data_IF_002376681839
#
_entry.id   IF_002376681839
#
_cell.length_a   1.000
_cell.length_b   1.000
_cell.length_c   1.000
_cell.angle_alpha   90.00
_cell.angle_beta   90.00
_cell.angle_gamma   90.00
#
_symmetry.space_group_name_H-M   'P 1'
#
loop_
_entity.id
_entity.type
_entity.pdbx_description
1 polymer ?
#
# COMPACT_ATOMS: atom_id res chain seq x y z
N UNK A 1 -4.08 -10.56 -22.38
CA UNK A 1 -3.11 -9.28 -22.57
C UNK A 1 -2.20 -10.19 -21.53
N UNK A 2 -1.22 -9.06 -21.81
CA UNK A 2 0.32 -9.29 -21.31
C UNK A 2 -0.24 -8.54 -19.94
N UNK A 3 0.09 -9.17 -18.93
CA UNK A 3 0.97 -8.22 -17.49
C UNK A 3 2.10 -8.53 -17.16
N UNK A 4 2.75 -7.34 -16.96
CA UNK A 4 3.98 -6.69 -16.70
C UNK A 4 4.34 -6.53 -15.08
N UNK A 5 4.87 -6.72 -14.75
CA UNK A 5 5.40 -5.95 -13.19
C UNK A 5 6.21 -5.01 -12.92
N UNK A 6 5.65 -4.42 -12.78
CA UNK A 6 6.25 -2.56 -12.67
C UNK A 6 7.09 -2.28 -11.25
N UNK A 7 6.64 -3.15 -10.17
CA UNK A 7 7.42 -2.68 -8.91
C UNK A 7 7.21 -3.77 -8.00
N UNK A 8 8.25 -4.42 -7.55
CA UNK A 8 7.93 -5.36 -5.94
C UNK A 8 8.60 -4.50 -4.58
N UNK A 9 8.05 -4.47 -3.87
CA UNK A 9 8.76 -4.43 -2.79
C UNK A 9 8.40 -4.63 -1.02
N UNK A 10 8.93 -5.83 -0.89
CA UNK A 10 9.22 -6.67 0.05
C UNK A 10 8.37 -6.55 1.08
N UNK A 11 8.89 -5.02 1.48
CA UNK A 11 8.15 -4.70 3.23
C UNK A 11 8.08 -3.43 2.97
N UNK A 12 6.52 -3.23 3.25
CA UNK A 12 5.33 -1.64 3.08
C UNK A 12 4.83 -2.10 4.13
N UNK A 13 4.21 -0.96 4.93
CA UNK A 13 3.47 -0.65 5.80
C UNK A 13 2.41 0.04 5.28
N UNK A 14 1.22 0.07 5.57
CA UNK A 14 -0.17 0.42 5.22
C UNK A 14 -0.48 1.36 6.32
N UNK A 15 -1.19 2.61 6.88
CA UNK A 15 -1.64 3.46 7.82
C UNK A 15 -3.12 3.63 7.14
N UNK A 16 -3.63 3.59 8.12
CA UNK A 16 -5.17 4.46 8.08
C UNK A 16 -5.13 5.64 8.16
N UNK A 17 -5.37 6.59 7.21
CA UNK A 17 -5.39 7.68 7.56
C UNK A 17 -6.65 8.29 8.49
N UNK A 18 -6.42 8.93 9.75
CA UNK A 18 -7.59 9.12 10.56
C UNK A 18 -8.93 9.87 9.75
N UNK A 19 -10.15 10.16 10.72
CA UNK A 19 -10.99 11.10 10.03
C UNK A 19 -10.91 12.38 10.23
N UNK A 20 -11.34 13.11 9.42
CA UNK A 20 -10.99 14.81 9.25
C UNK A 20 -11.22 15.32 10.65
N UNK A 21 -10.51 16.05 11.27
CA UNK A 21 -10.48 16.89 12.21
C UNK A 21 -10.40 18.17 11.44
N UNK A 22 -11.70 19.39 10.74
CA UNK A 22 -11.65 20.24 10.16
C UNK A 22 -11.03 20.79 9.11
N UNK A 23 -10.70 21.89 8.26
CA UNK A 23 -10.14 21.89 7.27
C UNK A 23 -8.45 21.83 6.92
N UNK A 24 -7.76 21.64 7.61
CA UNK A 24 -6.31 20.75 7.46
C UNK A 24 -6.10 19.88 6.88
N UNK A 25 -5.20 19.88 5.91
CA UNK A 25 -4.85 18.76 5.20
C UNK A 25 -4.01 17.63 5.89
N UNK A 26 -4.39 16.41 5.55
CA UNK A 26 -3.64 14.83 6.06
C UNK A 26 -2.23 15.42 5.97
N UNK A 27 -1.87 14.90 7.16
CA UNK A 27 -0.70 15.15 7.93
C UNK A 27 -0.10 13.67 8.75
N UNK A 28 1.56 13.15 7.85
CA UNK A 28 1.87 11.85 8.58
C UNK A 28 1.90 11.46 9.64
N UNK A 29 2.22 12.53 10.52
CA UNK A 29 2.55 12.81 11.94
C UNK A 29 1.16 11.95 12.71
N UNK A 30 -0.26 12.35 12.18
CA UNK A 30 -1.40 11.98 12.69
C UNK A 30 -1.40 10.14 12.12
N UNK A 31 -0.78 9.71 11.26
CA UNK A 31 -1.01 8.62 10.91
C UNK A 31 -0.91 7.16 11.84
N UNK A 32 -0.06 7.62 13.40
CA UNK A 32 -0.01 6.32 14.25
C UNK A 32 1.30 5.28 13.41
N UNK A 33 2.26 5.91 13.43
CA UNK A 33 3.46 5.97 12.46
C UNK A 33 4.18 4.78 12.89
N UNK A 34 3.60 4.55 14.44
CA UNK A 34 4.41 3.30 15.17
C UNK A 34 3.50 1.81 15.16
N UNK A 35 2.35 2.23 14.73
CA UNK A 35 1.12 0.93 14.67
C UNK A 35 0.67 0.83 13.49
N UNK A 36 1.29 0.21 12.48
CA UNK A 36 1.03 0.07 11.28
C UNK A 36 -0.52 -1.07 10.80
N UNK A 37 -1.79 -0.25 10.54
CA UNK A 37 -2.19 -1.36 10.40
C UNK A 37 -2.51 -2.43 9.40
N UNK A 38 -1.74 -2.69 9.21
CA UNK A 38 -1.27 -3.46 8.19
C UNK A 38 0.34 -3.77 7.55
N UNK A 39 1.34 -4.95 7.27
CA UNK A 39 2.70 -5.04 6.82
C UNK A 39 2.56 -6.42 5.50
N UNK A 40 3.63 -5.87 4.86
CA UNK A 40 3.45 -6.97 3.86
C UNK A 40 4.47 -6.39 2.57
N UNK A 41 4.27 -7.12 1.61
CA UNK A 41 4.64 -7.06 0.23
C UNK A 41 3.90 -6.10 -0.50
N UNK A 42 4.21 -5.04 -1.33
CA UNK A 42 3.49 -4.16 -2.16
C UNK A 42 4.30 -4.84 -3.63
N UNK A 43 3.23 -5.04 -4.89
CA UNK A 43 3.43 -5.27 -5.78
C UNK A 43 2.62 -4.21 -6.69
N UNK A 44 3.29 -3.69 -7.82
CA UNK A 44 2.57 -3.11 -8.94
C UNK A 44 2.58 -3.80 -10.17
N UNK A 45 1.34 -3.77 -10.84
CA UNK A 45 1.57 -4.74 -12.17
C UNK A 45 0.56 -3.70 -13.47
N UNK A 46 0.78 -4.23 -14.17
CA UNK A 46 -0.02 -3.14 -15.37
C UNK A 46 -0.74 -4.24 -16.63
N UNK A 47 -1.90 -3.88 -17.13
CA UNK A 47 -2.20 -4.58 -17.96
C UNK A 47 -2.70 -3.74 -19.00
N UNK A 48 -2.31 -3.37 -20.61
CA UNK A 48 -2.68 -2.46 -21.38
C UNK A 48 -2.22 -1.01 -20.85
N UNK A 49 -3.37 -0.45 -20.45
CA UNK A 49 -3.10 1.26 -19.93
C UNK A 49 -3.18 1.18 -18.61
N UNK A 50 -3.44 0.29 -18.15
CA UNK A 50 -4.14 0.39 -16.41
C UNK A 50 -3.15 -0.18 -15.14
N UNK A 51 -3.04 0.29 -15.02
CA UNK A 51 -1.98 -0.31 -13.65
C UNK A 51 -2.67 -0.12 -12.34
N UNK A 52 -2.05 -1.92 -11.25
CA UNK A 52 -2.89 -2.23 -9.79
C UNK A 52 -1.90 -2.21 -9.20
N UNK A 53 -2.46 -1.79 -7.80
CA UNK A 53 -1.37 -1.82 -6.42
C UNK A 53 -2.08 -3.31 -5.77
N UNK A 54 -1.43 -4.05 -5.68
CA UNK A 54 -1.43 -5.37 -4.59
C UNK A 54 -0.64 -5.34 -3.38
N UNK A 55 -1.37 -5.81 -2.58
CA UNK A 55 -0.89 -5.49 -1.18
C UNK A 55 -1.05 -7.37 -0.80
N UNK A 56 0.39 -8.18 -0.64
CA UNK A 56 0.19 -9.47 -0.31
C UNK A 56 1.04 -9.60 0.78
N UNK A 57 0.33 -11.06 1.44
CA UNK A 57 0.96 -11.01 2.67
C UNK A 57 1.74 -11.40 2.67
N UNK A 58 3.33 -11.67 3.39
CA UNK A 58 4.18 -12.31 3.68
C UNK A 58 4.68 -13.77 3.39
N UNK A 59 3.57 -14.59 3.99
CA UNK A 59 3.60 -15.86 4.04
C UNK A 59 2.64 -16.29 3.42
N UNK A 60 1.87 -15.92 2.44
CA UNK A 60 0.76 -16.97 1.62
C UNK A 60 1.24 -17.14 0.20
N UNK A 61 2.63 -18.06 0.23
CA UNK A 61 3.10 -18.60 -1.02
C UNK A 61 3.47 -19.89 -0.44
N UNK A 62 2.51 -20.93 -0.13
CA UNK A 62 2.31 -22.49 -0.84
C UNK A 62 2.07 -22.56 -1.79
#
# INVERSE_FOLDING_TARGET
GYESVLCVKPDVHVYRIPPRATNRGYRAAEWQLDQPSWSGRLRITAKGQMAYIKLEDRTSGG
#
